data_IF_384787094338
#
_entry.id   IF_384787094338
#
_cell.length_a   1.000
_cell.length_b   1.000
_cell.length_c   1.000
_cell.angle_alpha   90.00
_cell.angle_beta   90.00
_cell.angle_gamma   90.00
#
_symmetry.space_group_name_H-M   'P 1'
#
loop_
_entity.id
_entity.type
_entity.pdbx_description
1 polymer ?
#
# COMPACT_ATOMS: atom_id res chain seq x y z
N UNK A 1 -2.33 3.05 20.95
CA UNK A 1 -2.91 3.45 21.75
C UNK A 1 -3.34 5.20 20.32
N UNK A 2 -2.72 5.42 19.55
CA UNK A 2 -2.82 6.64 18.73
C UNK A 2 -3.51 6.19 17.46
N UNK A 3 -2.96 4.74 16.86
CA UNK A 3 -4.01 4.10 16.32
C UNK A 3 -5.41 4.10 16.38
N UNK A 4 -6.18 3.77 17.60
CA UNK A 4 -7.50 3.71 17.91
C UNK A 4 -8.40 5.07 17.98
N UNK A 5 -6.96 5.74 18.48
CA UNK A 5 -7.49 7.63 18.91
C UNK A 5 -7.95 7.89 17.45
N UNK A 6 -7.34 7.91 16.28
CA UNK A 6 -7.42 8.24 15.28
C UNK A 6 -8.83 8.32 14.80
N UNK A 7 -8.99 6.37 14.79
CA UNK A 7 -10.50 5.92 14.08
C UNK A 7 -11.75 6.86 14.94
N UNK A 8 -11.32 6.55 15.85
CA UNK A 8 -12.34 7.77 17.17
C UNK A 8 -12.79 8.68 16.85
N UNK A 9 -11.55 9.74 16.71
CA UNK A 9 -12.21 10.92 16.13
C UNK A 9 -12.54 10.72 14.57
N UNK A 10 -12.14 10.57 13.82
CA UNK A 10 -12.87 9.70 12.43
C UNK A 10 -14.47 9.58 12.14
N UNK A 11 -14.70 8.66 13.92
CA UNK A 11 -16.11 8.65 13.67
C UNK A 11 -16.73 9.62 13.99
N UNK A 12 -16.08 10.65 14.85
CA UNK A 12 -16.85 11.44 15.81
C UNK A 12 -16.69 13.04 14.79
N UNK A 13 -16.19 13.13 13.78
CA UNK A 13 -16.15 14.23 13.05
C UNK A 13 -16.35 13.99 11.66
N UNK A 14 -16.38 12.56 11.11
CA UNK A 14 -17.08 12.50 10.14
C UNK A 14 -15.92 11.95 8.87
N UNK A 15 -14.68 12.08 8.96
CA UNK A 15 -13.49 11.69 7.95
C UNK A 15 -13.25 10.58 8.22
N UNK A 16 -12.80 9.83 6.67
CA UNK A 16 -12.06 8.82 6.19
C UNK A 16 -10.76 8.63 6.27
N UNK A 17 -10.60 7.47 7.16
CA UNK A 17 -8.82 7.36 7.68
C UNK A 17 -8.65 6.24 6.30
N UNK A 18 -7.65 6.40 5.62
CA UNK A 18 -6.96 5.63 4.61
C UNK A 18 -5.85 4.83 5.95
N UNK A 19 -5.95 3.35 5.61
CA UNK A 19 -4.82 2.74 6.59
C UNK A 19 -3.60 2.24 5.73
N UNK A 20 -2.34 2.20 6.02
CA UNK A 20 -1.28 1.97 5.17
C UNK A 20 -0.48 1.12 6.11
N UNK A 21 -0.15 0.17 5.27
CA UNK A 21 1.05 -0.80 6.31
C UNK A 21 2.27 -0.23 5.47
N UNK A 22 3.07 0.75 6.23
CA UNK A 22 4.14 1.73 6.14
C UNK A 22 5.20 0.29 5.99
N UNK A 23 5.04 -0.91 6.49
CA UNK A 23 6.17 -1.51 7.20
C UNK A 23 5.38 -2.92 7.13
N UNK A 24 6.63 -3.58 6.45
CA UNK A 24 6.11 -5.16 6.77
C UNK A 24 7.68 -5.91 7.07
N UNK A 25 7.32 -7.10 7.98
CA UNK A 25 8.74 -7.89 8.42
C UNK A 25 9.61 -7.99 7.16
N UNK A 26 11.56 -7.93 7.98
CA UNK A 26 12.12 -8.02 6.68
C UNK A 26 12.73 -6.87 5.34
N UNK A 27 11.56 -5.60 5.68
CA UNK A 27 12.06 -4.56 5.13
C UNK A 27 11.84 -4.84 3.61
N UNK A 28 10.92 -3.44 3.03
CA UNK A 28 10.18 -4.22 1.78
C UNK A 28 11.16 -2.68 0.72
N UNK A 29 11.53 -2.06 1.19
CA UNK A 29 12.43 -0.85 0.28
C UNK A 29 14.14 -0.31 0.82
N UNK A 30 14.66 -0.20 2.26
CA UNK A 30 15.10 -0.01 2.87
C UNK A 30 15.71 1.59 3.18
N UNK A 31 14.38 2.03 3.10
CA UNK A 31 13.68 3.52 3.51
C UNK A 31 13.69 3.83 5.55
N UNK A 32 14.38 4.49 5.76
CA UNK A 32 14.31 5.11 7.18
C UNK A 32 12.77 5.03 7.46
N UNK A 33 12.04 5.13 6.81
CA UNK A 33 10.33 5.08 6.84
C UNK A 33 9.92 3.71 6.77
N UNK A 34 10.30 2.46 6.97
CA UNK A 34 10.03 1.59 6.47
C UNK A 34 10.39 0.61 7.95
N UNK A 35 10.93 1.76 8.95
CA UNK A 35 10.98 1.25 10.55
C UNK A 35 12.31 1.12 10.52
N UNK A 36 13.23 0.80 9.37
CA UNK A 36 15.18 0.53 9.32
C UNK A 36 15.37 0.78 8.12
N UNK A 37 16.49 1.83 8.49
CA UNK A 37 17.19 2.03 7.27
C UNK A 37 18.15 0.54 7.09
N UNK A 38 18.63 0.67 6.11
CA UNK A 38 19.27 -0.60 5.47
C UNK A 38 18.76 -1.77 4.56
N UNK A 39 19.48 -2.92 4.86
CA UNK A 39 19.01 -3.96 3.64
C UNK A 39 17.87 -5.09 3.61
N UNK A 40 17.35 -4.98 2.24
CA UNK A 40 15.99 -5.07 2.02
C UNK A 40 15.88 -6.98 2.24
N UNK A 41 14.98 -7.40 3.00
CA UNK A 41 14.86 -8.96 2.75
C UNK A 41 13.93 -9.51 2.73
N UNK A 42 12.89 -8.17 2.48
CA UNK A 42 11.48 -9.08 2.11
C UNK A 42 11.67 -9.58 0.19
N UNK A 43 10.55 -10.44 0.03
CA UNK A 43 11.06 -11.98 -0.93
C UNK A 43 12.66 -11.94 -1.57
N UNK A 44 13.66 -11.36 -0.59
CA UNK A 44 15.25 -12.05 -0.80
C UNK A 44 15.74 -13.34 -0.63
N UNK A 45 16.55 -13.99 -1.84
CA UNK A 45 17.10 -15.40 -0.84
C UNK A 45 16.00 -16.45 -1.27
N UNK A 46 16.45 -17.57 -1.12
CA UNK A 46 15.75 -18.85 -1.09
C UNK A 46 14.55 -18.99 -0.01
N UNK A 47 14.07 -18.22 0.92
CA UNK A 47 13.28 -18.44 1.85
C UNK A 47 12.54 -16.95 1.19
N UNK A 48 12.64 -16.16 0.26
CA UNK A 48 11.68 -15.07 -0.21
C UNK A 48 10.24 -15.06 0.25
N UNK A 49 9.69 -16.17 -0.47
CA UNK A 49 7.89 -16.34 -0.41
C UNK A 49 7.86 -15.81 1.40
N UNK A 50 8.22 -17.45 2.05
CA UNK A 50 8.04 -17.41 3.34
C UNK A 50 8.54 -16.55 4.33
N UNK A 51 9.37 -15.73 4.31
CA UNK A 51 9.76 -14.18 4.79
C UNK A 51 8.32 -13.02 4.17
N UNK A 52 8.25 -13.38 3.14
CA UNK A 52 6.70 -11.94 3.42
C UNK A 52 5.72 -12.83 3.42
N UNK A 53 5.36 -14.01 3.70
CA UNK A 53 4.42 -14.46 4.36
C UNK A 53 3.81 -13.91 5.70
N UNK A 54 5.64 -13.41 6.56
CA UNK A 54 5.14 -13.58 8.06
C UNK A 54 3.88 -12.16 7.82
N UNK A 55 4.44 -11.26 6.57
CA UNK A 55 2.90 -10.12 6.56
C UNK A 55 2.23 -10.36 6.55
N UNK A 56 1.30 -11.65 6.50
CA UNK A 56 0.21 -12.12 6.38
C UNK A 56 -0.80 -11.92 7.37
N UNK A 57 0.00 -12.35 8.92
CA UNK A 57 -1.05 -12.60 9.61
C UNK A 57 -1.03 -11.03 10.12
N UNK A 58 -0.66 -10.13 9.86
CA UNK A 58 -0.78 -8.85 10.25
C UNK A 58 -1.65 -7.92 9.39
N UNK A 59 -1.58 -8.40 7.90
CA UNK A 59 -2.98 -7.76 6.92
C UNK A 59 -3.77 -9.14 7.45
N UNK A 60 -4.21 -10.20 7.29
CA UNK A 60 -5.34 -11.15 8.16
C UNK A 60 -5.67 -10.20 9.13
N UNK A 61 -5.24 -10.30 10.48
CA UNK A 61 -5.77 -9.16 11.70
C UNK A 61 -6.51 -7.88 11.48
N UNK A 62 -5.62 -7.44 10.91
CA UNK A 62 -6.08 -5.79 10.32
C UNK A 62 -7.18 -5.87 9.55
N UNK A 63 -7.58 -6.50 8.41
CA UNK A 63 -8.14 -6.66 7.61
C UNK A 63 -10.00 -7.40 8.27
N UNK A 64 -9.62 -8.23 9.33
CA UNK A 64 -10.41 -8.67 9.98
C UNK A 64 -10.91 -7.64 11.02
N UNK A 65 -10.06 -6.72 11.73
CA UNK A 65 -10.67 -5.65 12.51
C UNK A 65 -11.10 -4.62 11.89
N UNK A 66 -10.86 -3.99 10.73
CA UNK A 66 -11.44 -2.86 10.16
C UNK A 66 -12.50 -3.42 9.02
N UNK A 67 -12.95 -4.50 8.73
CA UNK A 67 -13.97 -5.11 8.54
C UNK A 67 -15.38 -5.16 9.00
N UNK A 68 -15.04 -5.15 10.43
CA UNK A 68 -16.15 -4.91 11.16
C UNK A 68 -17.09 -3.72 10.52
N UNK A 69 -18.47 -4.06 10.66
CA UNK A 69 -19.26 -3.13 10.71
C UNK A 69 -19.10 -1.81 11.30
N UNK A 70 -18.40 -1.43 12.83
CA UNK A 70 -18.02 -0.43 13.47
C UNK A 70 -16.89 0.67 12.33
N UNK A 71 -15.95 -0.38 11.87
CA UNK A 71 -15.04 0.54 11.45
C UNK A 71 -15.11 0.64 10.15
N UNK A 72 -16.06 -0.27 9.00
CA UNK A 72 -15.92 -0.04 7.51
C UNK A 72 -16.26 1.68 7.22
N UNK A 73 -17.12 1.84 7.61
CA UNK A 73 -17.35 3.17 7.29
C UNK A 73 -16.32 4.63 7.59
N UNK A 74 -15.58 4.23 8.07
CA UNK A 74 -13.99 4.90 8.93
C UNK A 74 -13.57 4.16 8.45
N UNK A 75 -12.59 3.30 7.73
CA UNK A 75 -11.46 2.79 7.04
C UNK A 75 -12.19 1.88 6.10
N UNK A 76 -12.41 3.07 4.68
CA UNK A 76 -12.98 2.71 3.67
C UNK A 76 -11.68 1.98 2.64
N UNK A 77 -10.45 2.56 3.15
CA UNK A 77 -9.47 1.75 2.13
C UNK A 77 -7.74 1.28 2.56
N UNK A 78 -7.22 0.45 2.55
CA UNK A 78 -6.08 -0.45 3.11
C UNK A 78 -4.95 -0.61 1.97
N UNK A 79 -4.22 -0.14 2.42
CA UNK A 79 -2.75 0.00 1.46
C UNK A 79 -2.01 -1.28 2.37
N UNK A 80 -1.71 -2.13 1.78
CA UNK A 80 -1.18 -3.71 2.16
C UNK A 80 0.33 -3.41 2.47
N UNK A 81 1.31 -2.87 1.15
CA UNK A 81 2.09 -2.32 0.80
C UNK A 81 2.99 -1.15 0.49
N UNK A 82 3.18 -0.38 1.52
CA UNK A 82 3.96 0.52 0.85
C UNK A 82 5.58 0.94 0.40
N UNK A 83 5.42 1.05 -0.82
CA UNK A 83 6.93 1.40 -1.54
C UNK A 83 7.63 0.62 -1.86
N UNK A 84 7.45 -0.74 -2.14
CA UNK A 84 8.48 -1.84 -2.54
C UNK A 84 9.42 -1.97 -3.49
N UNK A 85 10.65 -1.90 -2.94
CA UNK A 85 11.59 -1.33 -4.01
C UNK A 85 11.38 -2.83 -5.13
N UNK A 86 10.52 -2.45 -6.18
CA UNK A 86 10.82 -3.48 -7.01
C UNK A 86 12.06 -3.70 -7.79
N UNK A 87 12.61 -3.17 -8.02
CA UNK A 87 14.20 -3.69 -8.75
C UNK A 87 14.98 -4.57 -7.52
N UNK A 88 14.96 -4.95 -6.52
CA UNK A 88 15.05 -5.73 -5.77
C UNK A 88 14.49 -6.99 -5.64
N UNK A 89 13.17 -6.86 -5.23
CA UNK A 89 12.13 -8.07 -4.86
C UNK A 89 11.51 -8.85 -6.27
N UNK A 90 11.52 -7.92 -7.51
CA UNK A 90 10.73 -8.60 -8.76
C UNK A 90 9.67 -8.11 -9.35
N UNK A 91 8.93 -7.65 -10.59
CA UNK A 91 8.14 -7.22 -10.61
C UNK A 91 6.79 -8.40 -10.39
N UNK A 92 6.80 -9.64 -10.81
CA UNK A 92 6.39 -10.69 -10.47
C UNK A 92 6.03 -11.20 -9.36
N UNK A 93 7.43 -11.38 -8.69
CA UNK A 93 7.22 -11.59 -6.86
C UNK A 93 5.76 -10.68 -6.33
N UNK A 94 5.98 -9.27 -6.58
CA UNK A 94 5.03 -8.35 -6.38
C UNK A 94 3.70 -8.09 -6.79
N UNK A 95 3.29 -8.64 -7.88
CA UNK A 95 2.37 -8.91 -8.52
C UNK A 95 1.77 -10.21 -7.84
N UNK A 96 2.16 -11.54 -7.68
CA UNK A 96 2.08 -12.69 -6.97
C UNK A 96 1.45 -12.45 -5.13
N UNK A 97 2.28 -11.44 -5.04
CA UNK A 97 2.06 -10.67 -3.56
C UNK A 97 0.81 -10.17 -3.30
N UNK A 98 0.52 -9.12 -3.71
CA UNK A 98 -0.70 -8.70 -4.08
C UNK A 98 -2.04 -9.53 -4.28
N UNK A 99 -1.85 -10.36 -5.67
CA UNK A 99 -2.76 -11.27 -6.07
C UNK A 99 -3.23 -11.94 -4.60
N UNK A 100 -2.36 -12.88 -4.06
CA UNK A 100 -2.71 -13.39 -2.77
C UNK A 100 -3.16 -12.51 -1.73
N UNK A 101 -2.32 -11.67 -1.40
CA UNK A 101 -3.42 -10.65 0.18
C UNK A 101 -4.95 -9.95 -0.53
N UNK A 102 -4.79 -10.30 -1.82
CA UNK A 102 -6.64 -9.62 -2.36
C UNK A 102 -7.14 -10.60 -2.34
N UNK A 103 -6.74 -12.50 -2.28
CA UNK A 103 -7.55 -13.20 -2.25
C UNK A 103 -8.19 -13.50 -0.78
N UNK A 104 -7.21 -13.48 -0.04
CA UNK A 104 -7.00 -13.73 1.35
C UNK A 104 -8.12 -12.10 2.07
N UNK A 105 -8.02 -11.20 1.50
CA UNK A 105 -8.97 -10.11 2.05
C UNK A 105 -10.34 -10.12 1.94
N UNK A 106 -10.11 -10.97 0.35
CA UNK A 106 -11.92 -10.78 -0.03
C UNK A 106 -12.65 -12.30 0.42
N UNK A 107 -11.53 -13.25 1.08
CA UNK A 107 -12.21 -14.43 1.57
C UNK A 107 -12.65 -14.35 3.02
N UNK A 108 -11.82 -12.95 3.65
CA UNK A 108 -12.34 -12.64 4.92
C UNK A 108 -13.50 -11.58 4.72
N UNK A 109 -13.27 -10.75 4.18
CA UNK A 109 -14.57 -9.39 4.21
C UNK A 109 -15.32 -9.78 3.13
N UNK A 110 -15.70 -10.69 1.89
CA UNK A 110 -16.61 -11.20 0.99
C UNK A 110 -16.34 -10.37 -0.07
N UNK A 111 -17.10 -10.30 -1.05
CA UNK A 111 -16.71 -8.79 -2.34
C UNK A 111 -18.40 -8.26 -1.96
N UNK A 112 -18.48 -7.14 -2.81
CA UNK A 112 -19.31 -6.21 -3.00
C UNK A 112 -19.29 -5.14 -2.34
N UNK A 113 -20.60 -4.29 -2.46
CA UNK A 113 -20.45 -2.50 -1.25
C UNK A 113 -20.54 -3.29 -0.04
N UNK A 114 -20.02 -2.61 0.70
CA UNK A 114 -19.41 -2.54 2.28
C UNK A 114 -19.70 -3.78 2.69
N UNK A 115 -18.67 -4.70 2.06
CA UNK A 115 -17.69 -6.26 2.33
C UNK A 115 -15.86 -5.82 2.58
N UNK A 116 -15.99 -4.94 3.70
CA UNK A 116 -14.28 -4.28 3.74
C UNK A 116 -13.91 -3.71 3.37
N UNK A 117 -12.42 -3.20 3.61
CA UNK A 117 -11.72 -1.97 3.02
C UNK A 117 -11.97 -2.62 1.38
N UNK A 118 -11.73 -1.76 0.60
CA UNK A 118 -10.78 -1.63 -1.23
C UNK A 118 -9.41 -1.84 -0.88
N UNK A 119 -9.05 -2.46 -1.02
CA UNK A 119 -7.44 -3.18 -1.28
C UNK A 119 -6.78 -1.88 -2.18
N UNK A 120 -5.87 -1.40 -1.42
CA UNK A 120 -4.59 -0.62 -2.00
C UNK A 120 -3.57 -1.09 -2.48
N UNK A 121 -2.89 -0.96 -3.73
CA UNK A 121 -1.82 -1.65 -3.97
C UNK A 121 -0.78 -0.21 -4.64
N UNK A 122 0.47 -0.13 -4.05
CA UNK A 122 1.80 0.87 -4.40
C UNK A 122 2.17 0.61 -5.33
N UNK A 123 2.16 1.82 -6.34
CA UNK A 123 3.02 1.64 -7.86
C UNK A 123 4.06 1.22 -8.02
N UNK A 124 4.82 1.21 -6.94
CA UNK A 124 6.61 1.24 -7.17
C UNK A 124 7.50 1.70 -7.48
N UNK A 125 7.01 2.86 -8.11
CA UNK A 125 7.83 3.91 -8.54
C UNK A 125 8.38 3.47 -9.96
N UNK A 126 8.33 2.43 -10.58
CA UNK A 126 8.19 1.66 -12.15
C UNK A 126 7.12 1.67 -12.91
N UNK A 127 7.02 1.66 -13.82
CA UNK A 127 7.92 1.81 -15.15
C UNK A 127 7.23 3.32 -16.22
N UNK A 128 8.32 3.89 -16.28
CA UNK A 128 7.92 5.22 -17.31
C UNK A 128 6.67 6.21 -17.17
N UNK A 129 7.26 6.66 -15.70
CA UNK A 129 6.86 8.31 -15.16
C UNK A 129 5.58 7.68 -14.36
N UNK A 130 5.24 8.50 -13.11
CA UNK A 130 4.56 8.58 -12.15
C UNK A 130 2.99 8.14 -12.90
N UNK A 131 2.82 6.55 -12.72
CA UNK A 131 1.39 6.24 -13.70
C UNK A 131 0.75 5.03 -13.83
N UNK A 132 -0.11 4.64 -13.43
CA UNK A 132 -1.17 3.76 -14.24
C UNK A 132 -0.82 2.47 -15.14
N UNK A 133 -0.04 3.26 -15.97
CA UNK A 133 0.62 2.35 -16.94
C UNK A 133 0.50 0.81 -17.40
N UNK A 134 1.84 0.82 -16.01
CA UNK A 134 2.32 -0.44 -15.75
C UNK A 134 1.67 -1.75 -15.02
N UNK A 135 -0.01 -0.83 -14.51
CA UNK A 135 -0.55 -2.09 -13.64
C UNK A 135 -2.01 -2.34 -14.72
N UNK A 136 -2.18 -1.81 -15.74
CA UNK A 136 -2.95 -2.86 -16.87
C UNK A 136 -3.35 -4.21 -17.30
N UNK A 137 -4.13 -5.06 -17.17
CA UNK A 137 -4.03 -6.10 -17.03
C UNK A 137 -4.13 -6.93 -15.71
N UNK A 138 -3.56 -6.39 -14.72
CA UNK A 138 -3.40 -6.69 -13.46
C UNK A 138 -5.00 -6.65 -12.69
N UNK A 139 -5.05 -7.69 -12.08
CA UNK A 139 -6.46 -7.78 -11.77
C UNK A 139 -7.86 -7.47 -12.20
N UNK A 140 -7.97 -7.38 -13.84
CA UNK A 140 -9.02 -6.77 -14.33
C UNK A 140 -10.43 -7.58 -13.88
N UNK A 141 -11.12 -6.35 -13.67
CA UNK A 141 -12.70 -6.98 -13.03
C UNK A 141 -12.56 -7.37 -11.28
N UNK A 142 -11.52 -6.91 -10.61
CA UNK A 142 -11.01 -7.56 -8.97
C UNK A 142 -12.12 -6.34 -8.31
N UNK A 143 -12.96 -6.91 -7.17
CA UNK A 143 -13.99 -6.13 -6.38
C UNK A 143 -12.62 -5.15 -5.49
N UNK A 144 -13.23 -3.33 -6.07
CA UNK A 144 -12.07 -2.70 -4.75
C UNK A 144 -11.14 -2.71 -4.55
N UNK A 145 -10.25 -2.63 -5.95
CA UNK A 145 -8.76 -2.39 -5.90
C UNK A 145 -8.79 -1.47 -6.17
N UNK A 146 -7.48 -0.12 -5.35
CA UNK A 146 -6.99 0.80 -5.77
C UNK A 146 -5.75 0.96 -6.18
N UNK A 147 -5.17 2.17 -6.88
CA UNK A 147 -3.63 1.99 -6.93
C UNK A 147 -3.20 3.46 -6.16
N UNK A 148 -2.44 3.26 -5.96
CA UNK A 148 -1.66 4.50 -4.72
C UNK A 148 -0.27 4.90 -5.61
N UNK A 149 -0.47 5.82 -5.55
CA UNK A 149 1.08 6.55 -6.55
C UNK A 149 1.08 7.88 -5.76
N UNK A 150 2.98 7.52 -5.40
CA UNK A 150 3.66 8.68 -4.82
C UNK A 150 4.80 9.69 -5.72
N UNK A 151 3.89 11.04 -6.12
CA UNK A 151 5.00 12.14 -6.66
C UNK A 151 5.49 12.83 -5.94
N UNK A 152 6.94 12.53 -6.25
CA UNK A 152 8.14 13.47 -5.64
C UNK A 152 8.45 14.45 -6.37
N UNK A 153 8.54 15.73 -6.29
CA UNK A 153 9.54 16.62 -7.30
C UNK A 153 10.71 16.66 -6.62
N UNK A 154 11.31 16.15 -5.36
CA UNK A 154 12.29 16.79 -4.72
C UNK A 154 13.78 16.02 -4.41
N UNK A 155 13.56 14.69 -4.97
CA UNK A 155 14.24 13.45 -4.99
C UNK A 155 15.27 13.33 -6.04
N UNK A 156 14.86 14.34 -6.92
CA UNK A 156 15.79 14.66 -7.90
C UNK A 156 17.45 15.11 -8.32
N UNK A 157 18.41 14.56 -8.48
CA UNK A 157 19.79 15.39 -8.62
C UNK A 157 19.91 16.56 -8.91
N UNK A 158 20.43 17.82 -7.43
CA UNK A 158 20.33 18.55 -7.36
C UNK A 158 20.97 19.75 -8.97
N UNK A 159 21.53 18.53 -10.07
CA UNK A 159 22.33 19.07 -11.46
C UNK A 159 21.45 20.05 -12.58
N UNK A 160 19.56 19.88 -12.03
CA UNK A 160 19.08 20.26 -13.18
C UNK A 160 18.05 21.42 -12.64
N UNK A 161 17.95 21.95 -11.73
CA UNK A 161 16.87 22.62 -11.21
C UNK A 161 16.72 23.92 -11.01
N UNK A 162 16.21 24.86 -11.61
CA UNK A 162 16.36 26.50 -11.71
C UNK A 162 15.93 26.92 -9.91
N UNK A 163 16.63 27.54 -9.12
CA UNK A 163 16.06 27.81 -7.62
C UNK A 163 15.07 28.67 -7.30
N UNK A 164 13.87 28.94 -8.14
CA UNK A 164 13.34 29.81 -8.11
C UNK A 164 11.85 29.14 -6.70
N UNK A 165 11.19 27.91 -7.16
CA UNK A 165 10.15 27.30 -6.59
C UNK A 165 10.25 25.93 -6.02
N UNK A 166 10.09 26.14 -4.59
CA UNK A 166 10.10 25.26 -3.58
C UNK A 166 8.67 25.66 -2.82
N UNK A 167 8.05 24.70 -4.32
CA UNK A 167 6.49 24.89 -3.02
C UNK A 167 6.43 22.97 -3.08
N UNK A 168 6.63 22.52 -1.48
CA UNK A 168 6.57 20.98 -1.53
C UNK A 168 5.21 20.66 -1.65
N UNK A 169 4.69 19.93 -2.38
CA UNK A 169 2.91 19.51 -2.07
C UNK A 169 3.26 17.50 -2.70
N UNK A 170 3.40 16.92 -1.49
CA UNK A 170 2.85 15.23 -2.07
C UNK A 170 1.23 15.25 -1.76
N UNK A 171 0.60 14.72 -3.04
CA UNK A 171 -0.43 14.44 -3.35
C UNK A 171 -0.31 12.73 -3.23
N UNK A 172 -0.52 12.00 -2.59
CA UNK A 172 -1.06 10.96 -2.69
C UNK A 172 -2.64 10.56 -3.34
N UNK A 173 -2.64 10.07 -4.63
CA UNK A 173 -3.80 10.00 -5.03
C UNK A 173 -4.13 8.21 -5.68
N UNK A 174 -5.01 8.16 -4.72
CA UNK A 174 -5.57 6.63 -5.31
C UNK A 174 -6.84 6.70 -5.90
N UNK A 175 -6.62 5.97 -7.39
CA UNK A 175 -7.69 5.61 -8.01
C UNK A 175 -8.17 4.20 -8.13
N UNK A 176 -8.97 4.79 -8.49
CA UNK A 176 -9.73 2.47 -8.82
C UNK A 176 -9.43 2.17 -10.31
N UNK A 177 -9.26 0.76 -9.73
CA UNK A 177 -8.61 0.04 -10.85
C UNK A 177 -9.75 -0.11 -11.93
N UNK A 178 -10.88 0.76 -12.46
CA UNK A 178 -11.58 0.00 -13.10
C UNK A 178 -11.63 -0.41 -14.48
#
# INVERSE_FOLDING_TARGET
>A
QVFFESIEMGKKIWFMCYLDLHMVPRIQNGYNHSGRWGSINFFVGLMGIAKAQCSFNYICTLTQFISQSEYSNVVPMYSVLNEPLVQKIGSNQKRSYYLQVYQMMREIAGFGQGKGPMMVIHDSFNELGAGHTGWGGFLIGADRLGLDTHTYSAFVSYSVMPRTEILLATLATSYSLS
#
